data_IF_706093489053
#
_entry.id   IF_706093489053
#
_cell.length_a   1.000
_cell.length_b   1.000
_cell.length_c   1.000
_cell.angle_alpha   90.00
_cell.angle_beta   90.00
_cell.angle_gamma   90.00
#
_symmetry.space_group_name_H-M   'P 1'
#
loop_
_entity.id
_entity.type
_entity.pdbx_description
1 polymer ?
#
# COMPACT_ATOMS: atom_id res chain seq x y z
N UNK A 1 -27.92 -4.12 -19.04
CA UNK A 1 -26.85 -4.32 -18.18
C UNK A 1 -26.04 -5.12 -18.16
N UNK A 2 -24.80 -4.49 -18.85
CA UNK A 2 -23.39 -5.71 -19.15
C UNK A 2 -23.18 -6.61 -17.83
N UNK A 3 -23.28 -7.63 -18.27
CA UNK A 3 -22.86 -8.69 -17.25
C UNK A 3 -21.29 -8.26 -17.18
N UNK A 4 -21.28 -8.05 -15.93
CA UNK A 4 -19.88 -7.77 -15.28
C UNK A 4 -19.22 -9.32 -15.16
N UNK A 5 -18.46 -9.92 -16.63
CA UNK A 5 -17.36 -11.24 -16.51
C UNK A 5 -16.51 -10.69 -15.39
N UNK A 6 -16.27 -11.24 -14.71
CA UNK A 6 -15.21 -11.26 -13.38
C UNK A 6 -14.06 -11.87 -14.40
N UNK A 7 -13.49 -11.04 -14.58
CA UNK A 7 -12.16 -11.76 -16.33
C UNK A 7 -10.95 -12.62 -15.24
N UNK A 8 -11.63 -13.91 -14.84
CA UNK A 8 -10.82 -14.92 -14.12
C UNK A 8 -9.75 -15.13 -14.44
N UNK A 9 -8.62 -14.64 -15.56
CA UNK A 9 -8.10 -14.57 -15.95
C UNK A 9 -6.61 -14.04 -15.38
N UNK A 10 -7.00 -13.24 -14.22
CA UNK A 10 -5.99 -12.98 -13.01
C UNK A 10 -6.22 -11.40 -13.08
N UNK A 11 -6.67 -10.79 -14.31
CA UNK A 11 -6.46 -9.69 -14.58
C UNK A 11 -7.76 -8.94 -13.89
N UNK A 12 -7.80 -8.23 -12.37
CA UNK A 12 -8.91 -7.61 -12.19
C UNK A 12 -8.27 -6.05 -12.64
N UNK A 13 -8.68 -5.74 -13.99
CA UNK A 13 -8.50 -4.31 -14.18
C UNK A 13 -9.11 -3.87 -13.81
N UNK A 14 -9.58 -2.72 -13.09
CA UNK A 14 -10.48 -1.69 -12.97
C UNK A 14 -10.13 -0.55 -13.58
N UNK A 15 -11.07 -0.40 -14.86
CA UNK A 15 -10.70 0.76 -15.73
C UNK A 15 -11.08 1.73 -15.24
N UNK A 16 -12.15 2.00 -14.42
CA UNK A 16 -12.95 3.00 -14.03
C UNK A 16 -13.19 3.06 -12.06
N UNK A 17 -13.29 3.98 -11.59
CA UNK A 17 -13.64 4.01 -10.03
C UNK A 17 -14.83 3.42 -9.56
N UNK A 18 -15.68 3.10 -10.07
CA UNK A 18 -16.73 2.29 -9.99
C UNK A 18 -16.50 0.87 -10.10
N UNK A 19 -15.18 0.30 -10.62
CA UNK A 19 -15.36 -1.22 -10.83
C UNK A 19 -14.55 -1.93 -9.14
N UNK A 20 -13.72 -0.73 -8.61
CA UNK A 20 -13.22 -1.63 -7.02
C UNK A 20 -14.52 -1.71 -6.66
N UNK A 21 -15.78 -1.24 -6.60
CA UNK A 21 -16.82 -1.16 -5.63
C UNK A 21 -17.79 -2.34 -6.17
N UNK A 22 -17.72 -2.39 -7.50
CA UNK A 22 -18.51 -3.17 -7.97
C UNK A 22 -18.00 -5.03 -7.89
N UNK A 23 -16.79 -4.98 -7.76
CA UNK A 23 -16.30 -5.87 -7.58
C UNK A 23 -16.28 -6.78 -6.28
N UNK A 24 -15.83 -5.77 -5.61
CA UNK A 24 -16.10 -6.28 -3.95
C UNK A 24 -18.06 -6.71 -3.69
N UNK A 25 -19.15 -5.77 -4.11
CA UNK A 25 -20.20 -5.71 -4.17
C UNK A 25 -20.40 -7.36 -4.61
N UNK A 26 -19.79 -7.56 -6.25
CA UNK A 26 -20.44 -9.44 -6.86
C UNK A 26 -19.57 -10.39 -6.29
N UNK A 27 -18.56 -9.99 -5.43
CA UNK A 27 -17.46 -10.91 -4.59
C UNK A 27 -18.39 -11.49 -2.99
N UNK A 28 -18.58 -10.29 -2.25
CA UNK A 28 -19.56 -10.20 -1.16
C UNK A 28 -21.15 -10.71 -1.69
N UNK A 29 -21.84 -10.58 -2.86
CA UNK A 29 -23.14 -11.35 -3.16
C UNK A 29 -22.72 -12.91 -3.34
N UNK A 30 -21.63 -13.63 -3.89
CA UNK A 30 -21.31 -14.85 -4.12
C UNK A 30 -20.57 -15.18 -2.82
N UNK A 31 -20.18 -15.02 -1.80
CA UNK A 31 -19.40 -15.31 -0.91
C UNK A 31 -20.63 -15.58 0.46
N UNK A 32 -20.79 -17.28 1.45
CA UNK A 32 -21.64 -16.84 1.93
C UNK A 32 -21.33 -15.98 3.22
N UNK A 33 -21.86 -15.64 3.86
CA UNK A 33 -22.43 -14.41 5.05
C UNK A 33 -22.54 -15.58 6.33
N UNK A 34 -21.49 -14.90 7.44
CA UNK A 34 -21.76 -15.56 9.01
C UNK A 34 -22.92 -15.43 9.38
N UNK A 35 -24.23 -14.54 9.26
CA UNK A 35 -24.98 -14.32 10.00
C UNK A 35 -26.29 -14.62 9.37
N UNK A 36 -26.53 -15.56 8.53
CA UNK A 36 -28.10 -15.64 7.60
C UNK A 36 -27.76 -16.87 6.76
N UNK A 37 -26.32 -17.02 5.77
CA UNK A 37 -26.78 -18.04 5.08
C UNK A 37 -25.81 -19.08 5.26
N UNK A 38 -24.81 -19.03 6.33
CA UNK A 38 -24.09 -20.13 6.85
C UNK A 38 -24.12 -21.45 6.32
N UNK A 39 -23.56 -22.44 5.46
CA UNK A 39 -24.58 -23.60 5.91
C UNK A 39 -24.09 -24.37 6.84
N UNK A 40 -25.07 -25.12 6.92
CA UNK A 40 -24.83 -25.99 8.52
C UNK A 40 -23.66 -27.05 8.91
N UNK A 41 -23.25 -27.34 9.31
CA UNK A 41 -21.86 -28.69 9.73
C UNK A 41 -22.25 -30.18 9.06
N UNK A 42 -23.78 -30.04 8.03
CA UNK A 42 -24.10 -31.55 7.53
C UNK A 42 -24.25 -30.64 6.47
N UNK A 43 -24.40 -29.41 5.95
CA UNK A 43 -24.40 -29.28 4.83
C UNK A 43 -22.94 -29.36 3.82
N UNK A 44 -22.21 -28.51 5.04
CA UNK A 44 -20.61 -28.45 4.55
C UNK A 44 -20.30 -30.27 4.28
N UNK A 45 -20.47 -30.93 5.18
CA UNK A 45 -20.35 -32.75 5.00
C UNK A 45 -20.44 -33.43 3.94
N UNK A 46 -21.64 -32.84 3.40
CA UNK A 46 -22.30 -33.53 1.96
C UNK A 46 -21.36 -32.96 0.64
N UNK A 47 -21.20 -31.44 0.93
CA UNK A 47 -20.78 -30.77 -0.36
C UNK A 47 -19.44 -31.21 -0.29
N UNK A 48 -18.48 -31.45 1.03
CA UNK A 48 -17.48 -32.44 0.66
C UNK A 48 -17.46 -33.48 0.43
N UNK A 49 -18.47 -34.43 0.69
CA UNK A 49 -18.52 -35.68 -0.10
C UNK A 49 -19.04 -35.83 -1.62
N UNK A 50 -19.60 -34.97 -2.14
CA UNK A 50 -19.57 -34.58 -3.41
C UNK A 50 -18.54 -34.10 -4.24
N UNK A 51 -18.17 -33.30 -3.78
CA UNK A 51 -16.68 -32.94 -4.22
C UNK A 51 -15.11 -34.06 -4.45
N UNK A 52 -15.24 -34.77 -3.25
CA UNK A 52 -14.45 -35.79 -2.77
C UNK A 52 -14.91 -37.01 -4.17
N UNK A 53 -16.39 -37.66 -4.21
CA UNK A 53 -16.90 -38.53 -5.50
C UNK A 53 -16.57 -37.80 -6.57
N UNK A 54 -16.45 -36.81 -6.85
CA UNK A 54 -16.41 -35.67 -8.55
C UNK A 54 -15.19 -35.57 -8.72
N UNK A 55 -14.38 -35.63 -7.72
CA UNK A 55 -12.71 -35.70 -8.02
C UNK A 55 -11.71 -36.84 -8.32
N UNK A 56 -12.64 -37.77 -7.36
CA UNK A 56 -12.22 -39.59 -7.80
C UNK A 56 -12.94 -39.90 -8.57
N UNK A 57 -13.36 -39.19 -9.98
CA UNK A 57 -14.44 -40.07 -10.77
C UNK A 57 -13.47 -40.15 -11.96
N UNK A 58 -13.61 -41.41 -12.17
CA UNK A 58 -13.16 -41.88 -13.34
C UNK A 58 -13.55 -41.98 -14.87
N UNK A 59 -14.95 -41.08 -14.80
CA UNK A 59 -15.60 -40.68 -16.08
C UNK A 59 -14.76 -40.09 -16.85
N UNK A 60 -14.48 -39.87 -18.02
CA UNK A 60 -13.85 -39.79 -19.19
C UNK A 60 -13.90 -38.48 -19.33
N UNK A 61 -14.86 -37.66 -19.02
CA UNK A 61 -15.18 -36.01 -19.24
C UNK A 61 -16.76 -35.62 -18.67
N UNK A 62 -16.15 -34.78 -17.75
CA UNK A 62 -17.45 -33.95 -17.26
C UNK A 62 -17.54 -32.68 -18.08
N UNK A 63 -18.83 -32.53 -17.99
CA UNK A 63 -19.93 -31.01 -18.83
C UNK A 63 -18.89 -29.78 -18.76
N UNK A 64 -18.48 -29.15 -19.45
CA UNK A 64 -17.54 -28.02 -19.90
C UNK A 64 -16.31 -27.82 -18.83
N UNK A 65 -15.74 -29.13 -18.80
CA UNK A 65 -14.20 -29.49 -18.44
C UNK A 65 -13.31 -29.31 -19.23
N UNK A 66 -12.59 -28.51 -19.07
CA UNK A 66 -10.98 -28.42 -20.00
C UNK A 66 -10.08 -29.12 -19.21
N UNK A 67 -8.55 -29.44 -19.82
CA UNK A 67 -7.28 -30.31 -19.45
C UNK A 67 -6.55 -29.30 -20.14
N UNK A 68 -5.77 -29.11 -19.31
CA UNK A 68 -4.47 -27.99 -19.37
C UNK A 68 -2.86 -29.20 -18.76
N UNK A 69 -2.02 -28.61 -19.55
CA UNK A 69 -0.71 -29.56 -18.60
C UNK A 69 -0.16 -28.77 -17.43
N UNK A 70 0.13 -28.58 -16.61
CA UNK A 70 0.68 -28.31 -15.66
C UNK A 70 2.08 -28.00 -15.75
N UNK A 71 2.92 -26.47 -16.05
CA UNK A 71 3.78 -26.08 -16.02
C UNK A 71 4.56 -26.22 -15.84
N UNK A 72 4.66 -26.86 -13.98
CA UNK A 72 6.14 -26.89 -13.66
C UNK A 72 6.70 -28.55 -13.30
N UNK A 73 5.70 -29.40 -14.42
CA UNK A 73 5.26 -30.39 -14.25
C UNK A 73 4.68 -31.10 -15.27
N UNK A 74 4.93 -31.51 -16.67
CA UNK A 74 3.99 -31.53 -17.85
C UNK A 74 3.40 -33.27 -17.88
N UNK A 75 4.17 -34.12 -16.82
CA UNK A 75 3.18 -35.08 -16.54
C UNK A 75 2.19 -35.10 -16.01
N UNK A 76 1.63 -33.87 -15.39
CA UNK A 76 0.57 -33.55 -14.48
C UNK A 76 -0.56 -32.82 -15.55
N UNK A 77 -1.86 -33.24 -15.47
CA UNK A 77 -2.99 -32.46 -16.61
C UNK A 77 -3.76 -32.13 -15.36
N UNK A 78 -4.03 -31.04 -14.97
CA UNK A 78 -5.13 -30.07 -14.45
C UNK A 78 -6.70 -29.81 -15.31
N UNK A 79 -7.57 -30.42 -14.57
CA UNK A 79 -8.76 -30.07 -15.14
C UNK A 79 -9.24 -28.46 -14.70
N UNK A 80 -9.86 -27.85 -15.43
CA UNK A 80 -11.02 -26.57 -15.36
C UNK A 80 -12.01 -26.85 -13.66
N UNK A 81 -12.38 -27.93 -13.30
CA UNK A 81 -12.74 -28.31 -12.57
C UNK A 81 -12.26 -28.66 -11.09
N UNK A 82 -11.15 -28.95 -11.22
CA UNK A 82 -9.94 -29.15 -9.98
C UNK A 82 -9.63 -31.02 -9.92
N UNK A 83 -9.96 -31.80 -11.20
CA UNK A 83 -9.51 -33.00 -11.19
C UNK A 83 -8.31 -32.81 -11.69
N UNK A 84 -7.27 -33.54 -11.28
CA UNK A 84 -5.90 -33.84 -11.33
C UNK A 84 -5.83 -35.54 -12.05
N UNK A 85 -4.76 -35.23 -13.03
CA UNK A 85 -4.31 -36.15 -13.61
C UNK A 85 -2.75 -36.58 -13.60
N UNK A 86 -2.42 -37.34 -13.22
CA UNK A 86 -0.85 -38.07 -13.09
C UNK A 86 -0.28 -39.08 -14.34
N UNK A 87 0.93 -38.75 -15.23
CA UNK A 87 0.75 -39.85 -16.38
C UNK A 87 -0.57 -40.57 -16.67
N UNK A 88 -1.39 -39.47 -17.18
CA UNK A 88 -2.96 -39.88 -17.65
C UNK A 88 -4.01 -40.44 -16.74
N UNK A 89 -4.17 -40.74 -15.43
CA UNK A 89 -4.52 -41.90 -14.62
C UNK A 89 -5.07 -40.26 -13.59
N UNK A 90 -6.38 -40.46 -13.69
CA UNK A 90 -6.44 -39.73 -11.92
C UNK A 90 -6.36 -39.81 -10.98
N UNK A 91 -5.59 -38.95 -10.29
CA UNK A 91 -4.72 -39.40 -8.63
C UNK A 91 -6.31 -38.56 -7.64
N UNK A 92 -5.93 -39.92 -6.60
CA UNK A 92 -7.19 -39.62 -5.63
C UNK A 92 -6.39 -38.26 -4.93
N UNK A 93 -8.07 -37.21 -4.24
CA UNK A 93 -7.92 -36.36 -4.01
C UNK A 93 -7.84 -36.52 -2.19
N UNK A 94 -7.74 -35.92 -1.37
CA UNK A 94 -8.22 -35.77 0.07
C UNK A 94 -7.59 -34.85 1.05
N UNK A 95 -8.51 -34.53 1.93
CA UNK A 95 -8.17 -33.29 2.83
C UNK A 95 -7.71 -34.12 4.52
N UNK A 96 -6.23 -34.42 3.90
CA UNK A 96 -5.36 -35.49 4.77
C UNK A 96 -4.81 -34.76 5.89
N UNK A 97 -4.91 -33.79 6.01
CA UNK A 97 -4.27 -32.70 6.81
C UNK A 97 -5.67 -31.59 7.94
N UNK A 98 -6.90 -32.53 7.50
CA UNK A 98 -8.02 -31.92 8.00
C UNK A 98 -8.25 -30.42 8.45
N UNK A 99 -7.75 -29.71 7.44
CA UNK A 99 -7.47 -28.00 7.27
C UNK A 99 -8.32 -27.56 6.12
N UNK A 100 -9.45 -28.47 5.85
CA UNK A 100 -10.63 -27.98 4.76
C UNK A 100 -10.01 -27.74 3.29
N UNK A 101 -8.89 -28.28 3.11
CA UNK A 101 -8.09 -28.35 1.58
C UNK A 101 -7.81 -29.31 1.21
N UNK A 102 -7.83 -29.60 -0.47
CA UNK A 102 -7.82 -31.63 -0.40
C UNK A 102 -6.15 -31.11 -1.62
N UNK A 103 -5.64 -32.07 -1.15
CA UNK A 103 -4.30 -32.84 -1.41
C UNK A 103 -3.93 -33.79 -2.58
N UNK A 104 -3.33 -34.21 -3.23
CA UNK A 104 -3.08 -35.51 -3.71
C UNK A 104 -2.46 -36.71 -2.79
N UNK A 105 -3.03 -37.59 -3.22
CA UNK A 105 -3.07 -38.74 -2.53
C UNK A 105 -1.84 -39.99 -3.33
N UNK A 106 -1.05 -40.12 -2.62
CA UNK A 106 0.34 -41.38 -3.61
C UNK A 106 -1.03 -42.74 -3.45
N UNK A 107 -1.12 -43.52 -4.77
CA UNK A 107 -1.01 -44.41 -4.31
C UNK A 107 -0.06 -45.90 -4.02
N UNK A 108 -0.64 -46.56 -3.10
CA UNK A 108 -0.01 -47.43 -2.46
C UNK A 108 1.36 -48.53 -3.17
N UNK A 109 0.47 -49.12 -4.21
CA UNK A 109 1.23 -49.84 -5.80
C UNK A 109 2.20 -49.13 -6.56
N UNK A 110 2.25 -47.59 -6.73
CA UNK A 110 2.89 -46.73 -7.40
C UNK A 110 4.51 -46.88 -7.01
N UNK A 111 5.00 -46.98 -8.28
CA UNK A 111 6.89 -46.76 -8.10
C UNK A 111 7.00 -45.52 -8.20
N UNK A 112 6.30 -44.13 -8.99
CA UNK A 112 6.65 -42.85 -9.05
C UNK A 112 6.23 -41.84 -8.12
N UNK A 113 6.50 -41.18 -7.68
CA UNK A 113 6.17 -40.27 -6.32
C UNK A 113 5.56 -39.05 -6.95
N UNK A 114 4.12 -39.21 -6.37
CA UNK A 114 2.94 -37.83 -6.23
C UNK A 114 3.42 -36.49 -6.08
N UNK A 115 3.32 -35.46 -5.94
CA UNK A 115 3.39 -34.53 -5.16
C UNK A 115 2.07 -34.47 -4.34
N UNK A 116 2.25 -34.85 -2.88
CA UNK A 116 1.18 -35.00 -1.88
C UNK A 116 1.48 -33.68 -1.02
N UNK A 117 2.19 -32.78 -1.35
CA UNK A 117 2.72 -31.40 -0.60
C UNK A 117 2.17 -30.19 -0.83
N UNK A 118 1.87 -30.26 -2.47
CA UNK A 118 0.67 -29.00 -2.93
C UNK A 118 -0.76 -29.30 -2.68
N UNK A 119 -1.38 -28.62 -2.25
CA UNK A 119 -3.06 -27.91 -2.51
C UNK A 119 -3.63 -28.34 -3.66
N UNK A 120 -4.75 -28.89 -4.46
CA UNK A 120 -5.03 -29.06 -5.33
C UNK A 120 -5.58 -27.69 -6.06
N UNK A 121 -5.91 -26.73 -5.31
CA UNK A 121 -6.11 -25.50 -5.73
C UNK A 121 -4.96 -24.27 -5.95
N UNK A 122 -3.61 -24.74 -5.83
CA UNK A 122 -2.71 -24.20 -6.37
C UNK A 122 -2.14 -24.74 -7.38
N UNK A 123 -2.46 -26.41 -8.01
CA UNK A 123 -2.46 -26.74 -9.18
C UNK A 123 -2.98 -25.88 -10.16
N UNK A 124 -4.58 -25.63 -9.91
CA UNK A 124 -5.64 -24.80 -10.62
C UNK A 124 -4.99 -23.67 -10.82
N UNK A 125 -4.80 -22.94 -9.68
CA UNK A 125 -4.42 -21.68 -9.82
C UNK A 125 -3.25 -21.21 -10.83
N UNK A 126 -2.02 -22.30 -10.38
CA UNK A 126 -0.88 -21.98 -11.40
C UNK A 126 -0.94 -21.85 -13.04
N UNK A 127 -1.89 -23.14 -13.27
CA UNK A 127 -2.54 -23.84 -14.36
C UNK A 127 -2.98 -22.25 -15.21
N UNK A 128 -4.39 -21.98 -14.61
CA UNK A 128 -5.78 -21.02 -15.25
C UNK A 128 -5.62 -19.67 -14.56
N UNK A 129 -4.95 -19.91 -13.75
CA UNK A 129 -5.06 -18.22 -13.26
C UNK A 129 -4.09 -17.40 -13.41
N UNK A 130 -2.35 -17.97 -14.02
CA UNK A 130 -1.68 -17.94 -13.82
C UNK A 130 -0.77 -17.13 -12.54
N UNK A 131 -0.96 -17.82 -11.26
CA UNK A 131 -0.44 -17.86 -10.08
C UNK A 131 1.06 -18.27 -10.53
N UNK A 132 1.93 -17.51 -9.93
CA UNK A 132 3.28 -17.80 -9.73
C UNK A 132 4.22 -17.86 -8.71
N UNK A 133 5.17 -18.95 -8.10
CA UNK A 133 5.95 -18.70 -6.75
C UNK A 133 6.78 -17.10 -7.11
N UNK A 134 6.06 -17.10 -5.38
CA UNK A 134 6.73 -15.69 -5.24
C UNK A 134 6.02 -14.51 -5.64
N UNK A 135 4.69 -14.60 -6.03
CA UNK A 135 3.73 -13.30 -6.82
C UNK A 135 2.99 -12.81 -5.90
N UNK A 136 3.25 -13.31 -4.27
CA UNK A 136 2.93 -12.88 -2.93
C UNK A 136 0.97 -13.16 -3.25
N UNK A 137 0.66 -13.33 -4.07
CA UNK A 137 -1.36 -13.57 -4.57
C UNK A 137 -1.47 -14.76 -3.84
N UNK A 138 -2.62 -14.82 -2.79
CA UNK A 138 -3.19 -15.68 -2.15
C UNK A 138 -4.63 -16.43 -3.02
N UNK A 139 -4.63 -17.41 -3.26
CA UNK A 139 -5.93 -18.30 -3.58
C UNK A 139 -6.70 -17.98 -2.76
N UNK A 140 -7.84 -17.10 -2.77
CA UNK A 140 -9.34 -17.50 -2.43
C UNK A 140 -10.71 -18.43 -3.00
N UNK A 141 -11.29 -19.05 -2.35
CA UNK A 141 -11.69 -19.77 -2.73
C UNK A 141 -13.35 -19.13 -2.70
N UNK A 142 -14.36 -18.48 -3.54
CA UNK A 142 -15.05 -17.54 -3.51
C UNK A 142 -16.33 -18.10 -2.69
N UNK A 143 -17.00 -19.21 -2.56
CA UNK A 143 -17.88 -19.79 -1.82
C UNK A 143 -17.39 -20.08 -0.44
N UNK A 144 -16.23 -19.58 -0.09
CA UNK A 144 -15.21 -20.35 1.04
C UNK A 144 -15.10 -21.55 1.29
N UNK A 145 -15.44 -22.44 0.18
CA UNK A 145 -15.42 -24.17 0.36
C UNK A 145 -14.04 -24.32 -0.30
N UNK A 146 -13.36 -24.88 0.57
CA UNK A 146 -11.81 -25.30 0.51
C UNK A 146 -11.74 -27.05 -0.93
N UNK A 147 -12.71 -27.05 -1.25
CA UNK A 147 -13.27 -28.43 -1.64
C UNK A 147 -13.34 -28.19 -2.72
N UNK A 148 -14.09 -26.89 -3.32
CA UNK A 148 -14.39 -26.58 -4.57
C UNK A 148 -13.10 -26.01 -5.56
N UNK A 149 -12.44 -26.74 -5.80
CA UNK A 149 -11.34 -26.07 -6.53
C UNK A 149 -11.05 -26.31 -7.83
N UNK A 150 -12.65 -26.15 -8.48
CA UNK A 150 -13.13 -25.18 -9.97
C UNK A 150 -12.27 -23.94 -10.05
N UNK A 151 -12.06 -23.57 -11.36
CA UNK A 151 -11.68 -21.96 -11.75
C UNK A 151 -12.45 -21.23 -11.76
N UNK A 152 -13.77 -21.53 -11.58
CA UNK A 152 -15.03 -20.39 -11.91
C UNK A 152 -15.04 -20.36 -9.80
N UNK A 153 -14.53 -21.06 -9.17
CA UNK A 153 -14.35 -20.85 -7.89
C UNK A 153 -13.33 -20.13 -6.83
N UNK A 154 -12.01 -20.31 -7.88
CA UNK A 154 -11.15 -19.87 -7.55
C UNK A 154 -10.18 -18.28 -8.08
N UNK A 155 -9.68 -17.11 -7.17
CA UNK A 155 -9.52 -16.29 -7.58
C UNK A 155 -8.38 -15.34 -6.96
N UNK A 156 -7.48 -15.14 -7.59
CA UNK A 156 -6.05 -14.78 -6.85
C UNK A 156 -6.12 -13.24 -6.28
N UNK A 157 -5.72 -12.91 -5.08
CA UNK A 157 -6.04 -12.18 -4.26
C UNK A 157 -4.54 -11.47 -3.92
N UNK A 158 -4.37 -10.05 -3.46
CA UNK A 158 -3.53 -9.47 -2.44
C UNK A 158 -3.90 -10.20 -1.78
N UNK A 159 -2.77 -10.38 -0.44
CA UNK A 159 -2.91 -10.73 0.85
C UNK A 159 -4.28 -9.43 1.53
N UNK A 160 -4.09 -7.83 1.49
CA UNK A 160 -4.22 -7.16 1.91
C UNK A 160 -6.25 -7.10 1.59
N UNK A 161 -6.69 -7.78 0.04
CA UNK A 161 -7.36 -8.04 -0.71
C UNK A 161 -8.20 -9.41 -0.25
N UNK A 162 -7.94 -10.07 0.11
CA UNK A 162 -7.94 -11.26 1.05
C UNK A 162 -8.60 -11.10 2.23
N UNK A 163 -8.11 -10.43 3.03
CA UNK A 163 -8.31 -9.87 4.28
C UNK A 163 -9.71 -8.82 4.22
N UNK A 164 -9.86 -7.84 3.36
CA UNK A 164 -10.71 -7.71 3.18
C UNK A 164 -11.89 -8.34 2.67
N UNK A 165 -12.12 -9.14 2.30
CA UNK A 165 -12.83 -10.01 1.61
C UNK A 165 -13.55 -10.74 2.84
N UNK A 166 -12.60 -11.12 3.61
CA UNK A 166 -13.26 -11.78 5.03
C UNK A 166 -13.84 -11.19 5.68
N UNK A 167 -13.18 -9.80 5.90
CA UNK A 167 -13.93 -8.72 6.87
C UNK A 167 -15.57 -8.36 6.24
N UNK A 168 -15.46 -8.25 4.82
CA UNK A 168 -16.61 -7.45 3.98
C UNK A 168 -17.36 -9.00 4.20
N UNK A 169 -17.54 -9.82 4.73
CA UNK A 169 -18.12 -11.32 5.04
C UNK A 169 -19.14 -11.19 6.36
N UNK A 170 -18.36 -10.23 7.48
CA UNK A 170 -18.41 -10.48 8.57
C UNK A 170 -19.49 -9.09 8.72
N UNK A 171 -19.42 -7.99 7.92
CA UNK A 171 -20.58 -7.12 7.54
C UNK A 171 -21.71 -7.29 7.01
N UNK A 172 -22.92 -7.03 7.94
CA UNK A 172 -24.23 -6.04 7.19
C UNK A 172 -24.09 -5.57 5.85
N UNK A 173 -25.29 -5.65 5.03
CA UNK A 173 -25.18 -5.01 3.82
C UNK A 173 -25.15 -3.07 4.32
N UNK A 174 -25.77 -2.73 4.90
CA UNK A 174 -25.21 -1.25 5.39
C UNK A 174 -23.75 -1.27 5.92
N UNK A 175 -23.45 -1.93 6.59
CA UNK A 175 -22.11 -1.56 7.02
C UNK A 175 -20.79 -1.52 5.65
N UNK A 176 -21.48 -2.70 4.59
CA UNK A 176 -20.43 -3.17 3.49
C UNK A 176 -20.57 -1.82 2.71
N UNK A 177 -21.97 -1.30 2.44
CA UNK A 177 -21.77 0.08 1.74
C UNK A 177 -21.29 0.99 2.60
N UNK A 178 -21.33 1.15 3.68
CA UNK A 178 -20.49 1.87 4.60
C UNK A 178 -18.42 1.91 4.37
N UNK A 179 -18.49 0.69 4.45
CA UNK A 179 -16.99 -0.27 3.86
C UNK A 179 -16.57 0.40 2.82
N UNK A 180 -17.65 0.05 1.80
CA UNK A 180 -16.83 0.67 0.37
C UNK A 180 -17.39 2.47 -0.16
N UNK A 181 -17.90 3.08 0.64
CA UNK A 181 -18.51 4.01 0.66
C UNK A 181 -17.24 5.25 0.07
N UNK A 182 -16.55 5.59 -1.19
CA UNK A 182 -15.69 6.23 -1.38
C UNK A 182 -15.49 7.82 -0.75
N UNK A 183 -16.68 8.42 -0.17
CA UNK A 183 -16.50 9.42 0.77
C UNK A 183 -16.09 9.10 2.04
N UNK A 184 -15.61 8.16 2.47
CA UNK A 184 -15.47 7.82 3.69
C UNK A 184 -14.11 8.68 4.08
N UNK A 185 -14.11 9.44 5.21
CA UNK A 185 -13.14 9.58 5.96
C UNK A 185 -11.88 8.49 6.11
N UNK A 186 -10.09 9.16 5.99
CA UNK A 186 -9.17 8.76 5.66
C UNK A 186 -9.31 7.04 6.02
N UNK A 187 -8.94 6.38 5.86
CA UNK A 187 -8.88 4.67 5.85
C UNK A 187 -7.17 4.30 5.48
N UNK A 188 -6.27 4.11 6.44
CA UNK A 188 -5.27 3.37 6.07
C UNK A 188 -5.61 2.21 5.01
N UNK A 189 -6.45 0.71 5.81
CA UNK A 189 -6.82 -0.11 5.15
C UNK A 189 -6.94 0.04 3.40
N UNK A 190 -8.07 1.42 3.20
CA UNK A 190 -8.14 1.05 1.66
C UNK A 190 -7.46 1.87 0.93
N UNK A 191 -6.05 2.70 1.55
CA UNK A 191 -5.13 3.67 0.88
C UNK A 191 -3.88 2.18 0.34
N UNK A 192 -3.84 1.15 1.68
CA UNK A 192 -3.34 -0.40 1.13
C UNK A 192 -3.67 -0.94 -0.07
N UNK A 193 -4.96 -1.11 0.17
CA UNK A 193 -6.31 -2.16 -0.63
C UNK A 193 -5.52 -1.61 -1.80
N UNK A 194 -5.97 -0.08 -2.20
CA UNK A 194 -5.78 0.43 -3.15
C UNK A 194 -4.27 0.54 -4.28
N UNK A 195 -3.59 1.25 -3.35
CA UNK A 195 -2.15 0.66 -3.66
C UNK A 195 -1.44 -0.65 -3.89
N UNK A 196 -2.16 -1.58 -3.53
CA UNK A 196 -1.92 -2.56 -3.65
C UNK A 196 -2.83 -3.49 -5.05
N UNK A 197 -3.68 -2.40 -5.36
CA UNK A 197 -4.25 -3.00 -6.56
C UNK A 197 -3.40 -2.28 -7.69
N UNK A 198 -3.05 -1.09 -7.27
CA UNK A 198 -2.42 -0.17 -8.16
C UNK A 198 -0.99 -0.81 -8.59
N UNK A 199 -0.10 -1.59 -7.81
CA UNK A 199 0.76 -2.16 -7.80
C UNK A 199 0.82 -3.32 -9.26
N UNK A 200 -0.50 -4.60 -8.90
CA UNK A 200 -0.95 -5.55 -9.41
C UNK A 200 -1.25 -5.30 -11.03
N UNK A 201 -1.53 -4.08 -10.85
CA UNK A 201 -2.56 -3.72 -12.41
C UNK A 201 -1.20 -2.69 -13.16
N UNK A 202 -0.38 -1.63 -12.53
CA UNK A 202 0.50 -1.03 -13.56
C UNK A 202 1.86 -1.14 -12.79
N UNK A 203 2.42 -1.83 -12.26
CA UNK A 203 3.34 -2.06 -11.96
C UNK A 203 4.22 -3.85 -12.41
N UNK A 204 4.07 -4.04 -10.87
CA UNK A 204 4.51 -5.74 -10.97
C UNK A 204 3.37 -6.17 -10.29
N UNK A 205 3.40 -7.98 -10.29
CA UNK A 205 2.70 -8.52 -9.47
C UNK A 205 3.55 -9.31 -8.16
N UNK A 206 5.20 -9.19 -8.84
CA UNK A 206 5.82 -9.31 -7.97
C UNK A 206 6.10 -8.95 -6.78
N UNK A 207 6.67 -9.38 -5.59
CA UNK A 207 6.61 -8.84 -4.25
C UNK A 207 8.18 -8.67 -3.88
N UNK A 208 8.37 -7.46 -3.07
CA UNK A 208 9.73 -7.17 -2.86
C UNK A 208 9.64 -8.26 -1.19
N UNK A 209 11.09 -8.24 -0.47
CA UNK A 209 11.06 -8.97 0.35
C UNK A 209 11.62 -7.83 1.78
N UNK A 210 11.47 -8.19 2.82
CA UNK A 210 12.30 -7.76 4.18
C UNK A 210 13.09 -8.28 4.62
N UNK A 211 13.79 -7.69 5.84
CA UNK A 211 14.99 -8.12 6.02
C UNK A 211 14.70 -9.47 6.57
N UNK A 212 13.40 -10.29 7.12
CA UNK A 212 13.79 -11.24 7.67
C UNK A 212 13.15 -12.19 6.09
N UNK A 213 13.59 -12.07 5.09
CA UNK A 213 13.61 -12.95 3.97
C UNK A 213 11.99 -13.45 3.52
N UNK A 214 11.22 -12.92 4.33
CA UNK A 214 9.85 -13.18 3.51
C UNK A 214 9.41 -11.77 2.76
N UNK A 215 9.00 -12.45 1.56
CA UNK A 215 7.32 -11.56 0.65
C UNK A 215 6.79 -10.81 1.05
N UNK A 216 6.38 -9.67 0.79
CA UNK A 216 5.13 -9.30 1.05
C UNK A 216 4.61 -7.98 0.40
N UNK A 217 3.53 -7.76 0.07
CA UNK A 217 3.04 -7.37 -1.42
C UNK A 217 3.12 -5.95 -1.25
N UNK A 218 2.88 -5.30 0.06
CA UNK A 218 2.88 -3.48 0.24
C UNK A 218 4.65 -3.38 -0.18
N UNK A 219 5.46 -4.13 -0.41
CA UNK A 219 6.48 -3.92 -0.67
C UNK A 219 6.87 -5.01 -2.30
N UNK A 220 7.55 -3.28 -2.46
CA UNK A 220 7.89 -3.40 -4.27
C UNK A 220 8.98 -4.34 -4.41
N UNK A 221 9.47 -4.64 -5.93
CA UNK A 221 10.86 -5.81 -5.67
C UNK A 221 12.13 -4.57 -6.01
N UNK A 222 12.23 -4.00 -6.21
CA UNK A 222 12.45 -2.89 -5.98
C UNK A 222 12.65 -1.40 -5.37
N UNK A 223 13.35 -0.72 -4.95
CA UNK A 223 12.71 0.81 -4.52
C UNK A 223 12.47 2.11 -5.56
N UNK A 224 13.10 1.87 -6.57
CA UNK A 224 12.87 2.41 -7.65
C UNK A 224 11.70 2.18 -8.58
N UNK A 225 10.98 1.26 -8.57
CA UNK A 225 9.83 1.04 -8.34
C UNK A 225 8.72 1.29 -8.29
N UNK A 226 8.87 2.49 -6.72
CA UNK A 226 7.96 2.95 -6.31
C UNK A 226 8.21 4.75 -7.05
N UNK A 227 8.79 4.82 -7.58
CA UNK A 227 8.76 6.19 -8.73
C UNK A 227 7.61 6.11 -9.89
N UNK A 228 7.06 7.50 -10.11
CA UNK A 228 6.35 6.87 -10.94
C UNK A 228 6.87 7.17 -12.42
N UNK A 229 6.83 6.60 -13.56
CA UNK A 229 7.72 6.09 -14.35
C UNK A 229 6.54 7.03 -15.97
N UNK A 230 6.04 8.14 -15.75
CA UNK A 230 5.66 8.74 -16.69
C UNK A 230 6.15 10.30 -16.60
N UNK A 231 6.45 10.18 -17.83
CA UNK A 231 6.83 11.97 -18.05
C UNK A 231 8.32 11.85 -17.60
N UNK A 232 8.59 11.66 -16.46
CA UNK A 232 9.65 12.20 -15.84
C UNK A 232 10.57 11.37 -15.05
N UNK A 233 10.48 9.95 -15.75
CA UNK A 233 11.17 8.62 -15.14
C UNK A 233 12.76 8.90 -15.14
N UNK A 234 13.49 9.37 -16.21
CA UNK A 234 14.86 9.47 -16.30
C UNK A 234 15.40 10.44 -15.14
N UNK A 235 14.84 11.44 -14.67
CA UNK A 235 14.81 12.03 -14.00
C UNK A 235 14.61 11.96 -12.39
N UNK A 236 13.05 11.07 -12.05
CA UNK A 236 13.37 10.94 -11.01
C UNK A 236 14.52 9.83 -10.56
N UNK A 237 14.46 9.17 -11.05
CA UNK A 237 15.76 7.99 -11.11
C UNK A 237 16.92 8.29 -10.70
N UNK A 238 17.73 9.61 -11.94
CA UNK A 238 18.47 10.21 -11.52
C UNK A 238 18.53 11.18 -10.04
N UNK A 239 17.68 11.07 -9.40
CA UNK A 239 17.38 12.01 -8.23
C UNK A 239 17.19 11.19 -7.38
N UNK A 240 16.66 10.02 -7.18
CA UNK A 240 16.87 8.63 -6.52
C UNK A 240 18.30 8.19 -6.30
N UNK A 241 18.93 8.00 -7.50
CA UNK A 241 20.17 7.42 -7.85
C UNK A 241 21.43 8.71 -6.70
N UNK A 242 21.10 9.77 -6.95
CA UNK A 242 21.71 11.18 -6.19
C UNK A 242 21.82 10.89 -4.75
N UNK A 243 20.62 10.82 -4.46
CA UNK A 243 20.25 10.93 -2.69
C UNK A 243 20.52 9.33 -2.33
N UNK A 244 20.35 8.11 -3.16
CA UNK A 244 20.90 7.03 -2.73
C UNK A 244 22.62 6.93 -1.94
N UNK A 245 23.13 7.29 -3.59
CA UNK A 245 24.58 7.34 -2.58
C UNK A 245 25.14 8.32 -1.46
N UNK A 246 24.28 9.14 -1.26
CA UNK A 246 24.38 10.18 -0.01
C UNK A 246 23.93 9.19 1.33
N UNK A 247 23.37 7.70 1.20
CA UNK A 247 22.52 7.44 1.99
C UNK A 247 21.35 7.67 2.50
N UNK A 248 20.95 8.79 1.65
CA UNK A 248 19.79 9.42 2.42
C UNK A 248 17.82 8.49 1.76
N UNK A 249 18.47 7.67 0.55
CA UNK A 249 16.96 6.96 0.77
C UNK A 249 16.95 5.77 1.58
N UNK A 250 15.61 6.33 2.28
CA UNK A 250 15.02 5.26 3.65
C UNK A 250 14.80 4.03 3.08
N UNK A 251 14.87 3.00 4.43
CA UNK A 251 15.01 1.96 4.09
C UNK A 251 13.44 1.31 3.44
N UNK A 252 12.12 2.06 3.86
CA UNK A 252 11.17 1.75 3.96
C UNK A 252 10.74 2.44 2.15
N UNK A 253 11.25 2.94 1.20
CA UNK A 253 11.74 3.68 0.45
C UNK A 253 10.59 2.55 -0.94
N UNK A 254 11.01 0.83 -0.79
CA UNK A 254 9.99 0.47 -1.38
C UNK A 254 8.57 -0.25 -0.82
N UNK A 255 8.40 0.51 -0.38
CA UNK A 255 7.19 0.30 0.62
C UNK A 255 5.98 1.09 -0.48
N UNK A 256 5.06 0.44 -0.80
CA UNK A 256 3.90 1.39 -1.44
C UNK A 256 3.75 2.62 -0.79
N UNK A 257 3.50 2.53 0.67
CA UNK A 257 2.95 3.69 2.02
C UNK A 257 4.08 5.06 1.94
N UNK A 258 5.46 4.75 1.18
CA UNK A 258 6.42 5.18 1.67
C UNK A 258 5.90 6.84 1.28
N UNK A 259 6.26 7.73 2.56
CA UNK A 259 6.08 9.32 2.61
C UNK A 259 7.12 10.18 1.81
N UNK A 260 8.49 9.45 1.63
CA UNK A 260 9.78 9.37 0.81
C UNK A 260 9.10 9.32 -1.01
N UNK A 261 9.02 8.58 -1.23
CA UNK A 261 8.58 7.93 -2.42
C UNK A 261 7.65 9.23 -2.85
N UNK A 262 6.38 9.00 -2.05
CA UNK A 262 5.09 9.89 -2.44
C UNK A 262 5.59 11.69 -2.97
N UNK A 263 6.97 12.41 -1.70
CA UNK A 263 7.31 13.39 -1.36
C UNK A 263 8.40 13.42 -3.03
N UNK A 264 8.98 12.61 -3.48
CA UNK A 264 9.87 12.89 -4.58
C UNK A 264 8.51 13.38 -5.76
N UNK A 265 7.45 12.01 -5.67
CA UNK A 265 6.79 12.15 -6.91
C UNK A 265 5.51 13.14 -6.98
N UNK A 266 5.41 13.55 -6.24
CA UNK A 266 5.07 15.39 -5.69
C UNK A 266 5.74 16.56 -6.04
N UNK A 267 7.15 16.44 -5.59
CA UNK A 267 7.04 17.80 -5.79
C UNK A 267 8.53 18.32 -6.81
N UNK A 268 8.97 16.78 -7.27
CA UNK A 268 10.11 16.82 -7.95
C UNK A 268 9.21 17.44 -9.35
N UNK A 269 8.14 16.74 -10.42
CA UNK A 269 7.86 17.48 -11.47
C UNK A 269 7.41 18.78 -11.61
N UNK A 270 7.23 19.29 -10.39
CA UNK A 270 6.61 20.82 -10.41
C UNK A 270 8.45 21.62 -10.23
N UNK A 271 9.30 21.26 -9.77
CA UNK A 271 10.45 21.83 -9.67
C UNK A 271 10.81 22.04 -11.10
N UNK A 272 11.06 20.88 -11.82
CA UNK A 272 11.89 20.46 -13.33
C UNK A 272 11.46 21.76 -14.01
N UNK A 273 10.24 21.76 -13.83
CA UNK A 273 8.82 22.31 -14.86
C UNK A 273 8.92 24.13 -14.36
N UNK A 274 9.83 24.50 -12.93
CA UNK A 274 9.87 25.66 -12.37
C UNK A 274 7.98 26.15 -12.01
N UNK A 275 7.19 25.32 -11.60
CA UNK A 275 6.47 25.58 -11.24
C UNK A 275 5.98 25.86 -9.63
N UNK A 276 6.89 26.58 -9.39
CA UNK A 276 7.09 26.94 -7.94
C UNK A 276 6.22 26.87 -6.98
N UNK A 277 5.45 28.61 -7.55
CA UNK A 277 3.98 29.00 -7.35
C UNK A 277 2.99 28.19 -6.45
N UNK A 278 2.93 26.94 -7.48
CA UNK A 278 2.06 26.33 -7.43
C UNK A 278 2.23 25.50 -5.30
N UNK A 279 3.29 25.73 -5.20
CA UNK A 279 3.63 25.39 -3.75
C UNK A 279 3.67 26.22 -2.95
N UNK A 280 3.92 27.41 -3.07
CA UNK A 280 4.06 28.84 -2.47
C UNK A 280 4.02 30.07 -3.51
N UNK A 281 2.57 30.48 -3.23
CA UNK A 281 2.46 31.48 -4.49
C UNK A 281 3.70 32.80 -4.49
N UNK A 282 4.63 33.16 -2.84
CA UNK A 282 5.44 33.83 -3.15
C UNK A 282 6.29 33.32 -3.71
N UNK A 283 6.91 32.08 -4.24
CA UNK A 283 8.03 31.24 -4.64
C UNK A 283 7.75 31.62 -6.29
N UNK A 284 7.93 32.63 -7.06
CA UNK A 284 8.01 32.80 -8.55
C UNK A 284 8.90 31.72 -9.20
N UNK A 285 10.34 32.05 -8.65
CA UNK A 285 11.54 30.72 -8.89
C UNK A 285 11.97 30.82 -7.89
N UNK A 286 12.21 29.44 -7.73
CA UNK A 286 13.57 28.72 -6.57
C UNK A 286 14.90 28.84 -6.87
N UNK A 287 15.45 29.68 -6.51
CA UNK A 287 17.24 29.78 -6.20
C UNK A 287 18.02 28.32 -6.08
N UNK A 288 17.16 27.67 -5.25
CA UNK A 288 17.42 26.19 -5.05
C UNK A 288 16.31 25.08 -4.28
N UNK A 289 16.40 24.32 -4.80
CA UNK A 289 15.68 23.25 -4.03
C UNK A 289 16.33 21.61 -3.63
N UNK A 290 15.97 20.96 -2.66
CA UNK A 290 16.42 19.98 -1.84
C UNK A 290 15.40 18.94 -1.21
N UNK A 291 15.95 17.60 -1.99
CA UNK A 291 14.95 16.68 -0.85
C UNK A 291 16.29 16.22 0.43
N UNK A 292 15.40 15.47 1.33
CA UNK A 292 16.36 14.68 2.11
C UNK A 292 17.04 16.01 3.47
N UNK A 293 16.61 17.21 3.13
CA UNK A 293 17.77 18.32 3.57
C UNK A 293 17.64 18.53 5.07
N UNK A 294 18.85 18.09 5.45
CA UNK A 294 19.24 18.99 7.01
C UNK A 294 20.04 20.19 7.00
N UNK A 295 19.21 21.33 7.29
CA UNK A 295 19.94 22.37 7.59
C UNK A 295 21.30 22.54 8.38
N UNK A 296 22.28 23.03 7.26
CA UNK A 296 23.76 23.05 8.07
C UNK A 296 23.89 24.30 9.16
N UNK A 297 23.09 25.58 8.64
CA UNK A 297 23.28 26.69 9.68
C UNK A 297 22.14 27.25 10.28
N UNK A 298 21.46 25.53 10.63
CA UNK A 298 20.17 25.92 11.98
C UNK A 298 21.32 26.31 13.09
N UNK A 299 20.05 26.49 14.05
CA UNK A 299 20.34 26.42 15.60
C UNK A 299 20.28 25.06 16.11
N UNK A 300 20.03 23.88 15.31
CA UNK A 300 20.50 22.72 15.69
C UNK A 300 22.41 21.98 15.58
N UNK A 301 23.03 22.97 16.33
CA UNK A 301 24.24 22.91 16.38
C UNK A 301 24.95 21.51 16.74
N UNK A 302 24.55 20.08 16.21
CA UNK A 302 24.99 18.71 16.25
C UNK A 302 26.10 18.96 15.62
N UNK A 303 26.84 18.36 15.94
CA UNK A 303 28.08 17.73 15.63
C UNK A 303 27.94 16.98 14.15
N UNK A 304 26.82 15.72 14.62
CA UNK A 304 26.44 14.55 13.67
C UNK A 304 25.41 15.00 12.77
N UNK A 305 25.59 15.10 11.70
CA UNK A 305 24.16 15.61 11.11
C UNK A 305 22.99 14.59 10.80
N UNK A 306 23.45 13.53 11.05
CA UNK A 306 21.93 12.32 11.46
C UNK A 306 21.34 13.16 12.85
N UNK A 307 21.63 13.85 13.92
CA UNK A 307 20.81 14.15 14.79
C UNK A 307 20.38 15.21 14.37
N UNK A 308 20.64 16.14 13.48
CA UNK A 308 19.75 17.52 13.10
C UNK A 308 18.43 17.08 12.46
N UNK A 309 17.10 17.67 12.31
CA UNK A 309 15.97 17.79 11.61
C UNK A 309 16.43 17.66 10.36
N UNK A 310 15.84 16.60 9.65
CA UNK A 310 15.72 16.33 8.11
C UNK A 310 14.42 16.42 7.82
N UNK A 311 14.40 17.34 6.88
CA UNK A 311 13.08 17.97 5.58
C UNK A 311 12.95 17.15 4.74
N UNK A 312 12.16 16.84 4.60
CA UNK A 312 11.42 15.69 2.99
C UNK A 312 11.61 16.32 1.95
N UNK A 313 11.74 17.37 1.96
CA UNK A 313 11.97 18.86 0.98
C UNK A 313 11.84 19.83 1.34
N UNK A 314 13.14 20.65 0.72
CA UNK A 314 13.40 22.51 0.96
C UNK A 314 13.14 22.96 -0.48
N UNK A 315 12.57 24.20 -0.51
CA UNK A 315 12.87 25.33 -1.39
C UNK A 315 12.94 26.40 -1.01
N UNK A 316 13.99 27.06 -1.98
CA UNK A 316 14.55 28.33 -1.47
C UNK A 316 14.34 29.22 -2.72
N UNK A 317 13.07 30.60 -2.08
CA UNK A 317 13.25 31.52 -2.94
C UNK A 317 13.77 32.71 -2.36
N UNK A 318 14.63 33.45 -3.47
CA UNK A 318 15.69 34.60 -2.97
C UNK A 318 16.17 34.35 -1.57
N UNK A 319 15.78 35.05 -0.58
CA UNK A 319 16.29 34.86 0.56
C UNK A 319 15.05 33.97 1.73
N UNK A 320 14.31 33.24 1.05
CA UNK A 320 13.12 32.71 2.04
C UNK A 320 13.30 31.60 1.88
N UNK A 321 13.30 30.81 3.05
CA UNK A 321 13.37 29.25 2.85
C UNK A 321 12.47 28.52 3.58
N UNK A 322 11.39 27.69 2.62
CA UNK A 322 10.72 26.62 3.03
C UNK A 322 10.57 25.35 3.20
N UNK A 323 10.65 24.98 4.52
CA UNK A 323 10.80 23.27 5.12
C UNK A 323 9.53 22.46 4.58
N UNK A 324 9.23 21.31 4.17
CA UNK A 324 8.80 20.65 4.05
C UNK A 324 8.68 19.06 5.06
N UNK A 325 7.60 18.86 5.77
CA UNK A 325 7.80 17.45 5.77
C UNK A 325 6.12 16.93 5.67
N UNK A 326 6.37 15.76 5.20
CA UNK A 326 5.30 15.00 4.02
C UNK A 326 4.88 13.82 4.83
N UNK A 327 3.48 13.80 5.24
CA UNK A 327 2.95 12.54 5.84
C UNK A 327 1.63 11.80 4.84
N UNK A 328 1.82 10.48 5.10
CA UNK A 328 1.09 10.02 3.58
C UNK A 328 0.14 8.74 5.06
N UNK A 329 0.72 7.85 5.40
CA UNK A 329 -0.15 7.01 6.20
C UNK A 329 0.26 6.79 7.42
N UNK A 330 1.90 7.54 8.18
CA UNK A 330 1.93 8.09 9.75
C UNK A 330 0.96 8.30 10.45
N UNK A 331 0.62 7.54 11.38
CA UNK A 331 -0.34 7.85 12.92
C UNK A 331 -0.16 9.23 13.24
N UNK A 332 0.93 9.56 13.22
CA UNK A 332 1.26 10.76 14.03
C UNK A 332 2.60 11.51 13.44
N UNK A 333 2.63 12.74 14.38
CA UNK A 333 3.92 13.34 13.97
C UNK A 333 4.55 13.01 14.70
N UNK A 334 4.99 11.68 15.31
CA UNK A 334 6.05 10.34 16.05
C UNK A 334 5.84 11.22 17.45
N UNK A 335 6.19 10.47 18.57
CA UNK A 335 6.11 10.70 20.14
C UNK A 335 7.73 9.71 20.55
N UNK A 336 7.87 10.47 21.81
CA UNK A 336 8.82 9.77 22.27
C UNK A 336 8.31 9.66 24.14
N UNK A 337 8.19 8.28 24.33
CA UNK A 337 6.94 7.74 25.40
C UNK A 337 7.54 7.96 26.76
N UNK A 338 9.01 8.45 26.73
CA UNK A 338 9.55 8.00 28.25
C UNK A 338 10.65 8.95 27.76
N UNK A 339 11.32 9.78 28.36
CA UNK A 339 12.30 10.97 28.32
C UNK A 339 12.74 10.66 29.84
N UNK A 340 14.11 9.89 29.98
CA UNK A 340 14.96 10.21 31.22
C UNK A 340 15.52 11.30 31.53
N UNK A 341 15.62 12.00 32.30
CA UNK A 341 16.81 13.07 32.74
C UNK A 341 18.51 12.84 32.14
N UNK A 342 19.24 13.42 31.53
CA UNK A 342 20.30 13.24 31.11
C UNK A 342 20.36 12.00 29.56
N UNK A 343 19.14 11.34 29.43
CA UNK A 343 19.33 10.51 28.07
C UNK A 343 20.07 11.34 26.73
N UNK A 344 19.73 11.02 25.66
CA UNK A 344 20.00 11.02 24.44
C UNK A 344 18.94 11.90 24.10
N UNK A 345 18.02 12.48 24.08
CA UNK A 345 16.51 13.24 23.84
C UNK A 345 16.08 14.14 24.74
N UNK A 346 16.52 13.73 26.20
CA UNK A 346 17.05 15.42 27.17
C UNK A 346 17.79 16.31 26.93
N UNK A 347 19.05 15.38 26.61
CA UNK A 347 20.30 16.02 25.90
C UNK A 347 19.97 17.11 24.64
N UNK A 348 19.13 16.45 23.98
CA UNK A 348 18.68 16.75 22.78
C UNK A 348 17.87 18.31 22.58
N UNK A 349 16.85 18.04 23.48
CA UNK A 349 16.09 19.15 24.04
C UNK A 349 16.67 20.01 24.69
N UNK A 350 17.51 20.07 25.99
CA UNK A 350 17.98 20.94 26.48
C UNK A 350 18.92 21.74 25.96
N UNK A 351 19.92 21.45 25.49
CA UNK A 351 20.39 21.91 24.12
C UNK A 351 20.26 22.75 22.90
N UNK A 352 19.04 22.22 22.18
CA UNK A 352 18.84 22.55 21.13
C UNK A 352 17.34 23.50 21.20
N UNK A 353 15.98 22.67 21.64
CA UNK A 353 15.19 23.22 21.41
C UNK A 353 14.53 23.81 22.60
N UNK A 354 15.15 23.44 23.74
CA UNK A 354 14.55 24.34 24.50
C UNK A 354 14.55 25.91 25.15
N UNK A 355 15.81 26.18 24.22
CA UNK A 355 15.41 28.00 24.11
C UNK A 355 14.48 28.41 22.99
N UNK A 356 14.40 27.40 22.00
CA UNK A 356 13.55 27.69 20.34
C UNK A 356 12.07 27.59 21.26
N UNK A 357 11.85 26.54 21.93
CA UNK A 357 10.23 26.57 22.32
C UNK A 357 9.65 27.55 23.16
N UNK A 358 11.05 27.81 24.14
CA UNK A 358 10.92 29.33 25.08
C UNK A 358 10.08 30.45 24.31
N UNK A 359 11.17 30.51 23.24
CA UNK A 359 10.55 31.89 22.17
C UNK A 359 9.75 32.11 21.57
N UNK A 360 9.09 30.69 20.85
CA UNK A 360 7.76 30.16 20.16
C UNK A 360 6.47 29.99 20.27
N UNK A 361 7.06 29.12 21.56
CA UNK A 361 5.42 28.35 22.55
C UNK A 361 5.81 28.49 24.20
N UNK A 362 6.02 29.20 24.40
CA UNK A 362 6.70 28.90 25.85
C UNK A 362 5.42 28.22 26.75
N UNK A 363 4.17 28.12 26.47
CA UNK A 363 3.30 27.41 27.36
C UNK A 363 3.70 26.13 27.27
N UNK A 364 4.38 25.39 26.31
CA UNK A 364 4.63 24.07 25.46
C UNK A 364 5.72 23.14 27.23
N UNK A 365 5.23 22.80 27.76
CA UNK A 365 6.40 22.23 28.68
C UNK A 365 7.40 21.27 28.08
N UNK A 366 8.17 20.47 28.58
CA UNK A 366 9.50 19.20 28.21
C UNK A 366 8.37 18.29 27.91
N UNK A 367 7.44 17.74 28.39
CA UNK A 367 6.75 16.78 28.09
C UNK A 367 5.42 16.52 26.73
N UNK A 368 4.52 18.06 26.56
CA UNK A 368 4.04 18.48 25.57
C UNK A 368 4.93 18.72 24.31
N UNK A 369 6.48 18.72 23.94
CA UNK A 369 7.48 18.71 23.34
C UNK A 369 7.52 16.94 22.75
N UNK A 370 8.00 16.24 23.44
CA UNK A 370 7.73 14.86 23.76
C UNK A 370 6.92 14.46 23.09
N UNK A 371 5.69 14.46 23.55
CA UNK A 371 4.13 13.81 23.08
C UNK A 371 3.82 14.19 21.70
N UNK A 372 4.51 15.10 20.66
CA UNK A 372 4.34 15.43 19.82
C UNK A 372 6.18 15.85 19.14
N UNK A 373 6.62 14.80 19.21
CA UNK A 373 8.30 15.36 19.12
C UNK A 373 8.64 15.73 17.65
N UNK A 374 7.98 15.22 16.73
CA UNK A 374 8.94 15.65 15.11
C UNK A 374 7.86 17.01 15.06
N UNK A 375 6.61 16.95 15.21
CA UNK A 375 5.95 18.42 15.15
C UNK A 375 6.46 19.30 15.43
N UNK A 376 7.24 19.53 16.70
CA UNK A 376 7.67 20.66 17.39
C UNK A 376 9.02 21.16 17.11
N UNK A 377 9.41 19.68 16.92
CA UNK A 377 10.97 19.53 16.14
C UNK A 377 11.04 20.80 14.68
N UNK A 378 9.93 20.35 14.18
CA UNK A 378 9.92 20.88 12.89
C UNK A 378 9.44 22.66 12.82
N UNK A 379 8.79 22.79 13.84
CA UNK A 379 7.71 24.36 14.05
C UNK A 379 9.64 24.76 14.65
N UNK A 380 9.99 24.46 15.50
CA UNK A 380 10.88 25.12 16.18
C UNK A 380 12.05 25.90 14.84
N UNK A 381 11.88 25.55 13.58
CA UNK A 381 12.72 25.85 12.23
C UNK A 381 12.10 27.24 12.06
N UNK A 382 10.26 27.88 12.60
CA UNK A 382 9.63 29.28 11.79
C UNK A 382 10.58 30.16 12.21
N UNK A 383 11.92 29.97 13.08
CA UNK A 383 12.72 31.03 12.69
C UNK A 383 13.89 31.21 12.06
N UNK A 384 14.08 30.52 11.36
CA UNK A 384 14.81 30.18 9.73
C UNK A 384 14.14 30.30 8.54
N UNK A 385 12.51 30.13 8.32
CA UNK A 385 11.97 30.17 7.38
C UNK A 385 10.18 29.74 7.42
N UNK A 386 9.79 29.24 6.66
CA UNK A 386 8.21 28.99 6.26
C UNK A 386 7.87 27.33 6.27
N UNK A 387 7.35 27.09 7.85
CA UNK A 387 7.33 25.27 8.02
C UNK A 387 6.01 24.89 7.31
N UNK A 388 5.98 23.67 6.55
CA UNK A 388 4.94 23.15 5.73
C UNK A 388 5.02 21.54 6.50
N UNK A 389 3.61 21.02 6.51
CA UNK A 389 3.32 19.82 7.20
C UNK A 389 2.26 19.45 5.90
N UNK A 390 2.49 18.40 5.10
CA UNK A 390 2.22 18.40 4.11
C UNK A 390 1.42 16.71 4.31
N UNK A 391 0.26 16.63 3.89
CA UNK A 391 -0.77 15.13 4.06
C UNK A 391 -2.30 15.61 3.26
N UNK A 392 -2.88 14.49 3.18
CA UNK A 392 -4.01 14.16 2.75
C UNK A 392 -5.18 14.94 3.04
N UNK A 393 -6.38 15.95 2.79
CA UNK A 393 -7.10 16.28 2.86
C UNK A 393 -8.15 16.01 4.29
N UNK A 394 -8.21 14.18 4.00
CA UNK A 394 -8.68 13.86 5.35
C UNK A 394 -8.02 13.70 6.63
N UNK A 395 -6.89 13.55 6.31
CA UNK A 395 -5.62 13.60 7.34
C UNK A 395 -6.47 14.67 8.38
N UNK A 396 -7.66 14.89 8.78
CA UNK A 396 -8.35 15.83 9.89
C UNK A 396 -7.48 15.70 11.40
N UNK A 397 -7.25 14.45 11.91
CA UNK A 397 -6.11 14.25 12.87
C UNK A 397 -4.88 14.91 12.93
N UNK A 398 -4.43 14.61 12.04
CA UNK A 398 -2.85 15.66 11.31
C UNK A 398 -3.13 16.88 11.30
N UNK A 399 -3.91 17.52 10.61
CA UNK A 399 -4.45 18.91 10.16
C UNK A 399 -4.59 19.33 12.01
N UNK A 400 -5.41 18.76 12.54
CA UNK A 400 -6.20 19.41 13.97
C UNK A 400 -4.58 19.37 15.08
N UNK A 401 -3.37 18.15 14.85
CA UNK A 401 -2.33 18.64 15.67
C UNK A 401 -1.48 19.73 15.29
N UNK A 402 -1.70 20.17 13.84
CA UNK A 402 -0.55 21.65 13.74
C UNK A 402 -1.44 22.67 13.65
N UNK A 403 -3.18 22.65 13.55
CA UNK A 403 -3.45 23.92 14.08
C UNK A 403 -3.24 23.94 15.67
N UNK A 404 -3.77 22.88 16.28
CA UNK A 404 -3.69 23.07 18.13
C UNK A 404 -2.09 23.68 18.48
N UNK A 405 -0.97 23.07 17.21
CA UNK A 405 0.51 23.51 17.94
C UNK A 405 0.59 24.88 17.48
N UNK A 406 -0.21 25.37 16.10
CA UNK A 406 -0.29 26.67 16.11
C UNK A 406 -0.75 28.11 17.19
N UNK A 407 -2.00 27.32 18.00
CA UNK A 407 -2.51 28.14 18.82
C UNK A 407 -2.02 28.23 19.99
N UNK A 408 -0.83 27.52 20.45
CA UNK A 408 0.36 27.49 21.43
C UNK A 408 1.09 28.59 21.24
N UNK A 409 1.59 28.85 19.56
CA UNK A 409 2.95 29.78 19.15
C UNK A 409 2.39 31.03 19.25
N UNK A 410 3.45 31.96 19.72
CA UNK A 410 2.96 33.05 19.70
C UNK A 410 2.83 33.52 18.35
N UNK A 411 2.07 35.18 18.22
CA UNK A 411 1.56 35.34 17.24
C UNK A 411 2.51 35.53 15.43
N UNK A 412 3.67 36.20 15.90
CA UNK A 412 4.65 36.17 15.22
C UNK A 412 5.16 35.07 13.98
N UNK A 413 5.36 33.31 15.15
CA UNK A 413 5.71 32.80 14.42
C UNK A 413 4.57 31.77 13.88
N UNK A 414 3.10 31.46 14.77
CA UNK A 414 1.83 31.14 14.01
C UNK A 414 1.94 31.30 12.45
N UNK A 415 1.77 32.64 11.87
CA UNK A 415 2.22 32.58 10.61
C UNK A 415 2.87 32.23 10.02
N UNK A 416 3.86 31.70 9.74
CA UNK A 416 4.69 30.99 9.76
C UNK A 416 4.53 29.55 9.44
N UNK A 417 3.76 28.62 9.89
CA UNK A 417 3.34 27.10 10.12
C UNK A 417 2.00 26.67 9.27
N UNK A 418 2.43 26.41 8.57
CA UNK A 418 1.07 25.98 7.19
C UNK A 418 1.13 24.41 7.12
N UNK A 419 -0.41 23.90 6.29
CA UNK A 419 -0.70 22.97 6.07
C UNK A 419 -0.96 23.16 4.44
N UNK A 420 -0.19 21.99 3.51
CA UNK A 420 -0.53 21.54 2.50
C UNK A 420 -0.89 20.27 1.94
N UNK A 421 -2.26 20.49 1.66
CA UNK A 421 -3.06 19.41 1.73
C UNK A 421 -3.04 19.07 -0.16
N UNK A 422 -2.46 17.64 -0.28
CA UNK A 422 -1.88 17.19 -1.09
C UNK A 422 -2.74 17.44 -2.88
N UNK A 423 -3.98 16.69 -2.54
CA UNK A 423 -5.11 17.18 -3.08
C UNK A 423 -5.24 18.41 -3.98
N UNK A 424 -5.16 19.60 -3.11
CA UNK A 424 -5.11 20.96 -3.37
C UNK A 424 -3.99 21.04 -4.16
N UNK A 425 -2.85 20.73 -4.23
CA UNK A 425 -1.94 20.88 -4.75
C UNK A 425 -1.67 19.92 -6.43
N UNK A 426 -2.20 18.91 -6.33
CA UNK A 426 -2.78 18.25 -7.10
C UNK A 426 -3.43 18.43 -7.99
N UNK A 427 -4.48 19.07 -7.86
CA UNK A 427 -5.36 20.07 -8.28
C UNK A 427 -4.95 21.04 -9.43
N UNK A 428 -4.26 21.54 -8.83
CA UNK A 428 -3.57 22.88 -9.23
C UNK A 428 -2.82 22.46 -10.69
N UNK A 429 -2.20 21.43 -10.19
CA UNK A 429 -1.09 20.97 -11.13
C UNK A 429 -1.48 20.57 -12.24
N UNK A 430 -2.91 19.28 -12.22
CA UNK A 430 -3.73 19.44 -13.50
C UNK A 430 -4.05 20.62 -14.02
N UNK A 431 -4.74 21.56 -13.95
CA UNK A 431 -5.10 23.15 -14.39
C UNK A 431 -4.08 23.50 -15.24
N UNK A 432 -2.34 23.32 -15.14
CA UNK A 432 -1.70 24.12 -15.66
C UNK A 432 -1.69 23.42 -17.16
N UNK A 433 -1.40 24.54 -18.09
CA UNK A 433 -0.94 23.97 -19.38
C UNK A 433 0.01 22.79 -19.54
N UNK A 434 0.56 22.14 -19.48
CA UNK A 434 1.50 21.32 -19.80
C UNK A 434 1.31 19.79 -20.11
N UNK A 435 1.78 19.20 -20.86
CA UNK A 435 1.18 18.11 -20.82
C UNK A 435 2.12 16.91 -20.12
N UNK A 436 3.30 17.04 -19.71
CA UNK A 436 4.23 16.46 -19.04
C UNK A 436 3.47 16.51 -17.65
N UNK A 437 3.29 17.72 -17.27
CA UNK A 437 2.75 17.56 -15.97
C UNK A 437 1.65 17.15 -15.64
N UNK A 438 0.22 17.84 -16.20
CA UNK A 438 -1.10 16.92 -16.70
C UNK A 438 -0.27 14.87 -16.76
N UNK A 439 0.31 14.57 -17.35
CA UNK A 439 0.10 13.01 -17.31
C UNK A 439 0.83 12.68 -15.96
N UNK A 440 1.48 12.88 -16.19
CA UNK A 440 2.38 12.74 -14.40
C UNK A 440 1.72 12.89 -13.41
N UNK A 441 1.01 13.89 -13.25
CA UNK A 441 -0.48 14.16 -12.56
C UNK A 441 -1.43 13.51 -12.34
N UNK A 442 -1.62 12.99 -13.46
CA UNK A 442 -2.95 11.73 -13.69
C UNK A 442 -2.15 10.45 -13.05
N UNK A 443 -1.51 10.22 -13.35
CA UNK A 443 -0.38 9.21 -12.54
C UNK A 443 -0.45 9.25 -11.13
N UNK A 444 0.18 10.40 -11.08
CA UNK A 444 0.14 10.38 -9.22
C UNK A 444 -1.46 10.15 -8.52
N UNK A 445 -2.66 11.06 -9.06
CA UNK A 445 -3.37 10.87 -8.63
C UNK A 445 -4.13 9.34 -8.97
N UNK A 446 -4.03 8.75 -9.69
CA UNK A 446 -4.60 6.94 -9.90
C UNK A 446 -3.52 6.21 -8.56
N UNK A 447 -2.45 6.42 -8.63
CA UNK A 447 -1.46 5.89 -7.65
C UNK A 447 -1.74 6.46 -6.50
N UNK A 448 -1.98 7.64 -5.67
CA UNK A 448 -1.94 7.79 -4.54
C UNK A 448 -3.41 8.51 -4.09
N UNK A 449 -4.37 8.91 -4.60
CA UNK A 449 -5.62 9.83 -4.58
C UNK A 449 -6.82 9.35 -4.91
N UNK A 450 -7.01 8.09 -5.48
CA UNK A 450 -7.73 7.22 -6.24
C UNK A 450 -8.69 6.36 -5.31
N UNK A 451 -8.20 6.37 -3.88
CA UNK A 451 -8.37 5.36 -3.09
C UNK A 451 -10.13 5.68 -2.32
#
# INVERSE_FOLDING_TARGET
MSDIKLNFTGKASFEEKNDFEKFYEELWKRTPHYNADWPSDEEIENKKREYKKLYNSDSEKLENERWEPYSDDTRYMVSSLGRIKFNKKIVKQDDKNKKGYLVLVQPDDEQEVINTSTYVYTFVAKTFLGKKDGDGLHVHHIDNNGYDCSVENLILLTPEQHRAVHRSRKLNKEQLKDFLNPQRRYSEERIKLHLSDYKVNKITRECGTWNNGKFYTHILPTKEDNLIGVSYEENLKKLYDDIDRENGIHKYFAHLTSSQALCFNLFYPLCMEKYFNLIDKRCIEATKFAFEHVEENSFEKCSNPKDKTNFDFLMICDADKFFFDVKYTEETFGYVPSVLDGDRHDKKYQNYYKAQMEKIAPSVDKKGFFDNYQLWRNICHVTEGEVYFVCLKDRTDLIQDVEDAKKLCLKDYREHIHVLKIEDLVKKALEVKNDKLHNHYLEFFDKYLNY
#
